data_IF_282530289573
#
_entry.id   IF_282530289573
#
_cell.length_a   1.000
_cell.length_b   1.000
_cell.length_c   1.000
_cell.angle_alpha   90.00
_cell.angle_beta   90.00
_cell.angle_gamma   90.00
#
_symmetry.space_group_name_H-M   'P 1'
#
loop_
_entity.id
_entity.type
_entity.pdbx_description
1 polymer ?
#
# COMPACT_ATOMS: atom_id res chain seq x y z
N UNK A 1 15.86 -1.99 -32.74
CA UNK A 1 16.55 -1.79 -32.49
C UNK A 1 17.63 -2.84 -32.58
N UNK A 2 18.60 -2.01 -33.09
CA UNK A 2 19.84 -3.21 -33.43
C UNK A 2 20.94 -2.27 -32.33
N UNK A 3 21.53 -3.49 -31.37
CA UNK A 3 22.54 -3.43 -30.09
C UNK A 3 23.74 -3.36 -30.63
N UNK A 4 24.71 -2.39 -30.62
CA UNK A 4 26.04 -2.22 -31.07
C UNK A 4 26.65 -2.46 -29.62
N UNK A 5 27.57 -3.46 -29.40
CA UNK A 5 28.27 -3.62 -28.82
C UNK A 5 29.77 -3.01 -29.00
N UNK A 6 30.12 -1.92 -28.31
CA UNK A 6 31.95 -1.26 -28.46
C UNK A 6 32.77 -2.33 -27.46
N UNK A 7 33.53 -3.32 -27.54
CA UNK A 7 34.59 -3.97 -27.32
C UNK A 7 35.68 -2.90 -27.23
N UNK A 8 36.38 -2.33 -25.93
CA UNK A 8 37.80 -1.72 -25.83
C UNK A 8 37.92 -0.18 -25.18
N UNK A 9 37.14 -0.10 -24.13
CA UNK A 9 36.86 0.94 -23.60
C UNK A 9 38.11 0.90 -22.43
N UNK A 10 38.77 1.33 -22.32
CA UNK A 10 39.75 1.22 -21.12
C UNK A 10 39.22 2.26 -19.94
N UNK A 11 38.51 2.11 -19.08
CA UNK A 11 38.05 2.36 -17.68
C UNK A 11 39.68 2.39 -16.70
N UNK A 12 39.84 3.96 -16.91
CA UNK A 12 40.73 4.73 -15.86
C UNK A 12 40.09 4.60 -14.68
N UNK A 13 40.33 3.92 -13.37
CA UNK A 13 40.01 4.43 -12.13
C UNK A 13 40.08 6.23 -11.55
N UNK A 14 39.43 7.15 -11.86
CA UNK A 14 39.65 8.02 -11.17
C UNK A 14 39.63 7.98 -9.62
N UNK A 15 39.72 8.70 -8.36
CA UNK A 15 39.45 9.06 -7.27
C UNK A 15 38.09 9.46 -7.16
N UNK A 16 37.33 8.55 -6.46
CA UNK A 16 35.88 9.22 -6.30
C UNK A 16 35.96 10.66 -5.77
N UNK A 17 34.83 11.36 -6.49
CA UNK A 17 34.73 12.64 -5.77
C UNK A 17 33.45 12.85 -4.50
N UNK A 18 33.80 12.98 -3.40
CA UNK A 18 32.84 12.97 -2.48
C UNK A 18 32.35 14.47 -2.49
N UNK A 19 30.80 14.06 -3.22
CA UNK A 19 30.44 15.89 -3.16
C UNK A 19 29.63 15.99 -1.80
N UNK A 20 29.46 16.51 -0.75
CA UNK A 20 29.19 16.42 0.05
C UNK A 20 27.82 17.86 -0.23
N UNK A 21 26.74 17.05 -0.33
CA UNK A 21 25.28 17.97 -1.10
C UNK A 21 24.38 18.31 0.53
N UNK A 22 25.01 19.07 1.15
CA UNK A 22 24.28 19.73 2.03
C UNK A 22 22.52 21.02 1.45
N UNK A 23 22.01 20.55 1.85
CA UNK A 23 20.70 21.45 1.63
C UNK A 23 20.38 22.35 2.59
N UNK A 24 20.58 23.52 1.94
CA UNK A 24 20.15 25.08 2.42
C UNK A 24 18.86 25.37 2.40
N UNK A 25 18.13 25.40 3.08
CA UNK A 25 16.84 26.26 2.72
C UNK A 25 17.24 27.74 2.64
N UNK A 26 16.42 27.86 1.33
CA UNK A 26 16.39 29.43 1.18
C UNK A 26 15.61 30.12 1.68
N UNK A 27 15.91 31.40 3.11
CA UNK A 27 14.49 32.11 3.87
C UNK A 27 14.72 32.75 3.04
N UNK A 28 13.35 33.19 2.03
CA UNK A 28 12.92 34.34 1.51
C UNK A 28 12.38 35.55 2.46
N UNK A 29 12.86 36.67 2.77
CA UNK A 29 12.68 37.14 3.59
C UNK A 29 12.02 38.33 2.99
N UNK A 30 10.46 38.64 2.77
CA UNK A 30 10.10 40.10 3.35
C UNK A 30 8.71 39.93 2.45
N UNK A 31 7.73 40.33 3.36
CA UNK A 31 6.08 39.78 3.42
C UNK A 31 5.18 41.19 2.23
N UNK A 32 4.61 40.69 1.35
CA UNK A 32 3.63 41.58 0.61
C UNK A 32 2.16 41.02 0.59
N UNK A 33 1.26 41.62 1.31
CA UNK A 33 -0.38 41.38 1.69
C UNK A 33 -0.40 41.85 0.87
N UNK A 34 -2.05 40.59 -0.02
CA UNK A 34 -3.02 41.16 -1.07
C UNK A 34 -4.16 41.41 -0.29
N UNK A 35 -4.64 42.67 -0.75
CA UNK A 35 -5.84 43.54 -0.26
C UNK A 35 -7.38 42.63 -0.78
N UNK A 36 -8.20 42.23 0.31
CA UNK A 36 -9.04 42.15 0.04
C UNK A 36 -10.28 43.42 -0.94
N UNK A 37 -10.95 43.12 -1.76
CA UNK A 37 -12.01 44.02 -2.00
C UNK A 37 -13.39 43.99 -1.53
N UNK A 38 -14.44 44.91 -0.92
CA UNK A 38 -15.75 45.08 -0.42
C UNK A 38 -16.55 45.23 -1.34
N UNK A 39 -17.87 45.00 -0.76
CA UNK A 39 -18.81 45.64 -0.93
C UNK A 39 -20.31 45.08 -1.51
N UNK A 40 -21.43 45.70 -2.11
CA UNK A 40 -22.10 46.24 -0.82
C UNK A 40 -23.74 45.43 -0.37
N UNK A 41 -24.41 45.92 0.89
CA UNK A 41 -25.50 46.38 1.55
C UNK A 41 -26.51 46.07 1.09
N UNK A 42 -27.51 45.63 2.08
CA UNK A 42 -28.95 46.47 2.67
C UNK A 42 -29.93 45.58 3.49
N UNK A 43 -29.71 45.85 4.86
CA UNK A 43 -30.82 46.49 5.43
C UNK A 43 -32.50 45.48 5.69
N UNK A 44 -32.52 45.77 7.54
CA UNK A 44 -33.72 45.94 8.06
C UNK A 44 -34.88 44.69 7.74
N UNK A 45 -35.80 44.39 9.01
CA UNK A 45 -35.87 45.42 10.07
C UNK A 45 -37.02 44.50 11.43
N UNK A 46 -37.54 45.35 12.84
CA UNK A 46 -38.09 44.80 13.74
C UNK A 46 -39.06 44.00 13.34
N UNK A 47 -39.26 43.40 14.56
CA UNK A 47 -40.51 43.66 15.94
C UNK A 47 -41.17 42.91 16.78
N UNK A 48 -41.30 43.00 18.08
CA UNK A 48 -42.44 42.78 18.90
C UNK A 48 -42.42 41.12 19.74
N UNK A 49 -42.35 41.21 20.93
CA UNK A 49 -43.18 41.09 22.12
C UNK A 49 -43.42 39.53 21.96
N UNK A 50 -43.84 38.85 23.70
CA UNK A 50 -44.04 39.01 25.09
C UNK A 50 -43.89 37.98 25.85
N UNK A 51 -43.46 38.19 26.65
CA UNK A 51 -43.63 37.67 28.25
C UNK A 51 -43.68 36.01 28.63
N UNK A 52 -43.13 35.11 29.71
CA UNK A 52 -43.68 34.05 30.49
C UNK A 52 -43.24 33.48 31.02
N UNK A 53 -42.11 33.74 32.46
CA UNK A 53 -41.22 33.45 33.59
C UNK A 53 -41.67 31.80 33.54
N UNK A 54 -41.45 30.71 34.03
CA UNK A 54 -41.66 30.00 35.08
C UNK A 54 -40.62 29.07 35.31
N UNK A 55 -39.59 29.58 36.26
CA UNK A 55 -38.93 27.81 36.76
C UNK A 55 -38.49 26.75 36.37
N UNK A 56 -37.62 25.89 36.63
CA UNK A 56 -36.83 24.99 36.45
C UNK A 56 -35.43 24.01 36.46
N UNK A 57 -34.80 24.66 37.19
CA UNK A 57 -33.74 23.83 38.02
C UNK A 57 -32.60 22.82 36.99
N UNK A 58 -31.80 23.14 37.25
CA UNK A 58 -30.32 21.92 37.07
C UNK A 58 -29.68 21.76 36.04
N UNK A 59 -28.67 22.35 35.63
CA UNK A 59 -27.24 21.94 35.04
C UNK A 59 -27.12 20.72 33.90
N UNK A 60 -26.70 21.26 32.89
CA UNK A 60 -26.26 20.64 31.73
C UNK A 60 -25.07 21.29 31.04
N UNK A 61 -23.57 20.89 31.85
CA UNK A 61 -22.69 21.37 31.01
C UNK A 61 -22.26 19.88 30.66
N UNK A 62 -22.57 19.15 29.46
CA UNK A 62 -21.62 18.52 29.00
C UNK A 62 -21.58 18.87 27.41
N UNK A 63 -19.96 19.10 27.34
CA UNK A 63 -19.41 19.48 26.59
C UNK A 63 -19.33 17.57 25.68
N UNK A 64 -19.50 17.34 25.27
CA UNK A 64 -19.48 16.11 23.86
C UNK A 64 -18.49 16.36 23.45
N UNK A 65 -17.64 15.99 23.63
CA UNK A 65 -16.30 15.40 22.82
C UNK A 65 -16.40 14.14 22.11
N UNK A 66 -17.36 14.33 20.70
CA UNK A 66 -17.44 13.17 20.10
C UNK A 66 -16.03 12.89 19.14
N UNK A 67 -15.40 11.78 20.30
CA UNK A 67 -14.05 10.67 20.23
C UNK A 67 -15.78 9.85 19.70
N UNK A 68 -15.99 10.14 18.55
CA UNK A 68 -15.62 8.51 17.37
C UNK A 68 -14.95 8.15 17.51
N UNK A 69 -14.39 6.91 17.88
CA UNK A 69 -14.09 5.23 17.85
C UNK A 69 -14.39 4.93 17.04
N UNK A 70 -13.35 5.17 15.77
CA UNK A 70 -13.65 4.29 14.44
C UNK A 70 -13.35 3.05 14.72
N UNK A 71 -14.03 1.96 15.56
CA UNK A 71 -13.50 0.59 15.57
C UNK A 71 -14.20 -0.15 14.38
N UNK A 72 -13.52 0.27 13.06
CA UNK A 72 -13.29 -0.74 12.34
C UNK A 72 -12.36 -1.72 12.68
N UNK A 73 -13.00 -2.78 13.27
CA UNK A 73 -11.84 -4.00 14.21
C UNK A 73 -11.15 -4.56 12.40
N UNK A 74 -10.27 -4.41 12.09
CA UNK A 74 -9.34 -4.84 11.18
C UNK A 74 -8.99 -6.11 11.14
N UNK A 75 -9.10 -6.88 10.60
CA UNK A 75 -8.66 -8.65 10.75
C UNK A 75 -7.17 -8.37 9.83
N UNK A 76 -6.21 -8.94 11.11
CA UNK A 76 -4.92 -8.78 10.63
C UNK A 76 -4.76 -10.50 10.13
N UNK A 77 -3.63 -10.48 9.71
CA UNK A 77 -3.05 -12.11 8.78
C UNK A 77 -3.04 -12.66 10.02
N UNK A 78 -3.06 -14.12 9.19
CA UNK A 78 -3.12 -15.21 10.81
C UNK A 78 -2.01 -16.52 10.68
N UNK A 79 -1.36 -16.30 9.46
CA UNK A 79 -0.77 -17.45 8.85
C UNK A 79 0.46 -17.00 9.00
N UNK A 80 1.53 -16.62 10.18
CA UNK A 80 2.81 -16.21 10.33
C UNK A 80 3.61 -17.78 10.23
N UNK A 81 4.00 -18.12 8.79
CA UNK A 81 5.32 -19.02 8.62
C UNK A 81 5.48 -19.08 7.47
N UNK A 82 6.98 -19.45 6.62
CA UNK A 82 7.30 -19.59 5.89
C UNK A 82 6.77 -20.81 5.03
N UNK A 83 5.96 -20.10 3.91
CA UNK A 83 5.37 -21.07 2.92
C UNK A 83 5.86 -21.35 1.93
N UNK A 84 6.59 -22.83 1.69
CA UNK A 84 6.85 -23.74 0.57
C UNK A 84 6.34 -23.28 -0.74
N UNK A 85 6.50 -23.77 -1.73
CA UNK A 85 6.02 -23.16 -3.39
C UNK A 85 4.46 -23.71 -3.23
N UNK A 86 4.64 -25.04 -2.70
CA UNK A 86 3.15 -25.81 -2.86
C UNK A 86 2.26 -25.51 -2.13
N UNK A 87 2.92 -25.00 -0.70
CA UNK A 87 2.03 -24.40 0.29
C UNK A 87 1.60 -22.86 -0.14
N UNK A 88 2.43 -22.02 -0.33
CA UNK A 88 1.75 -20.69 -1.31
C UNK A 88 1.09 -21.06 -2.64
N UNK A 89 1.47 -21.77 -3.53
CA UNK A 89 0.14 -22.56 -4.20
C UNK A 89 -1.30 -22.49 -3.89
N UNK A 90 -0.92 -23.61 -2.77
CA UNK A 90 -2.25 -23.93 -1.86
C UNK A 90 -3.28 -22.66 -1.86
N UNK A 91 -2.32 -21.75 -1.04
CA UNK A 91 -3.05 -20.17 -0.72
C UNK A 91 -3.34 -19.26 -1.47
N UNK A 92 -3.11 -19.27 -2.12
CA UNK A 92 -3.08 -18.40 -3.78
C UNK A 92 -4.77 -18.85 -4.16
N UNK A 93 -4.28 -20.59 -4.27
CA UNK A 93 -5.89 -21.09 -4.60
C UNK A 93 -6.65 -20.96 -4.06
N UNK A 94 -6.84 -21.16 -2.45
CA UNK A 94 -7.56 -20.56 -1.32
C UNK A 94 -8.23 -19.35 -1.61
N UNK A 95 -7.23 -18.29 -1.49
CA UNK A 95 -7.94 -16.66 -1.56
C UNK A 95 -8.97 -16.92 -3.18
N UNK A 96 -8.04 -17.19 -4.22
CA UNK A 96 -8.76 -16.81 -5.45
C UNK A 96 -10.10 -17.32 -5.38
N UNK A 97 -10.51 -18.20 -5.26
CA UNK A 97 -11.60 -19.06 -4.55
C UNK A 97 -12.86 -18.88 -3.90
N UNK A 98 -12.11 -18.61 -2.60
CA UNK A 98 -12.97 -17.85 -1.34
C UNK A 98 -13.63 -16.04 -2.04
N UNK A 99 -12.69 -15.29 -2.55
CA UNK A 99 -12.88 -14.13 -2.95
C UNK A 99 -13.02 -13.74 -4.35
N UNK A 100 -13.44 -15.01 -4.99
CA UNK A 100 -13.15 -14.82 -6.63
C UNK A 100 -14.13 -13.81 -7.14
N UNK A 101 -14.62 -12.87 -6.46
CA UNK A 101 -15.52 -11.22 -6.84
C UNK A 101 -14.25 -10.57 -7.29
N UNK A 102 -13.45 -10.43 -6.85
CA UNK A 102 -12.44 -9.43 -6.23
C UNK A 102 -11.09 -9.80 -6.85
N UNK A 103 -11.03 -10.91 -7.08
CA UNK A 103 -9.47 -11.91 -7.37
C UNK A 103 -9.44 -12.77 -8.48
N UNK A 104 -8.34 -12.42 -9.10
CA UNK A 104 -8.05 -13.61 -10.28
C UNK A 104 -6.54 -14.07 -10.08
N UNK A 105 -6.25 -14.93 -9.73
CA UNK A 105 -4.85 -15.78 -9.60
C UNK A 105 -4.64 -15.68 -11.14
N UNK A 106 -3.54 -15.91 -11.81
CA UNK A 106 -2.74 -16.19 -13.13
C UNK A 106 -1.26 -16.76 -12.93
N UNK A 107 -1.25 -17.26 -14.38
CA UNK A 107 0.34 -17.72 -14.21
C UNK A 107 1.44 -16.89 -15.23
N UNK A 108 2.14 -16.03 -15.05
CA UNK A 108 3.20 -14.88 -16.45
C UNK A 108 3.85 -16.11 -16.64
N UNK A 109 4.22 -17.59 -16.49
CA UNK A 109 5.03 -18.52 -17.04
C UNK A 109 5.76 -19.10 -15.88
N UNK A 110 6.30 -19.77 -16.38
CA UNK A 110 7.25 -21.25 -15.32
C UNK A 110 8.69 -20.41 -15.18
N UNK A 111 8.93 -21.25 -14.14
CA UNK A 111 10.47 -21.33 -13.30
C UNK A 111 11.49 -22.09 -15.03
N UNK A 112 12.78 -21.91 -14.46
CA UNK A 112 13.37 -23.05 -15.39
C UNK A 112 13.21 -24.82 -14.47
N UNK A 113 13.03 -25.04 -13.57
CA UNK A 113 12.30 -26.24 -12.87
C UNK A 113 10.49 -26.48 -12.80
N UNK A 114 10.13 -25.70 -14.37
CA UNK A 114 8.48 -25.80 -13.79
C UNK A 114 7.57 -25.26 -13.23
N UNK A 115 8.20 -24.60 -11.87
CA UNK A 115 6.82 -24.25 -11.37
C UNK A 115 6.36 -22.85 -12.05
N UNK A 116 4.77 -22.62 -11.73
CA UNK A 116 4.37 -21.42 -12.08
C UNK A 116 4.72 -20.42 -11.16
N UNK A 117 5.26 -19.26 -12.07
CA UNK A 117 5.15 -17.48 -11.51
C UNK A 117 3.65 -16.91 -11.20
N UNK A 118 3.02 -17.29 -9.99
CA UNK A 118 1.87 -17.29 -10.13
C UNK A 118 1.71 -15.09 -9.63
N UNK A 119 0.45 -14.51 -10.36
CA UNK A 119 0.00 -13.50 -9.56
C UNK A 119 -1.20 -13.44 -9.30
N UNK A 120 -1.11 -12.75 -8.00
CA UNK A 120 -2.74 -12.47 -7.23
C UNK A 120 -3.43 -11.32 -8.11
N UNK A 121 -4.13 -11.26 -8.19
CA UNK A 121 -4.82 -9.57 -9.31
C UNK A 121 -5.93 -9.77 -8.66
N UNK A 122 -6.01 -8.30 -7.74
CA UNK A 122 -6.82 -7.93 -6.80
C UNK A 122 -7.32 -6.27 -7.45
N UNK A 123 -8.70 -6.33 -7.46
CA UNK A 123 -9.59 -5.02 -7.70
C UNK A 123 -11.01 -5.44 -8.01
N UNK A 124 -11.94 -4.58 -8.21
CA UNK A 124 -13.38 -4.29 -7.80
C UNK A 124 -14.14 -5.26 -9.18
N UNK A 125 -13.65 -5.01 -10.19
CA UNK A 125 -13.38 -5.83 -11.78
C UNK A 125 -12.81 -6.76 -12.26
N UNK A 126 -11.66 -7.76 -11.60
CA UNK A 126 -10.78 -8.84 -12.01
C UNK A 126 -11.03 -9.13 -13.09
N UNK A 127 -9.73 -8.85 -14.16
CA UNK A 127 -9.63 -9.48 -15.37
C UNK A 127 -9.88 -8.50 -16.30
N UNK A 128 -10.33 -7.08 -16.01
CA UNK A 128 -10.46 -6.18 -17.04
C UNK A 128 -9.59 -4.85 -16.87
N UNK A 129 -9.30 -3.97 -17.19
CA UNK A 129 -8.65 -2.86 -16.99
C UNK A 129 -9.82 -1.77 -17.62
N UNK A 130 -9.45 -0.69 -16.64
CA UNK A 130 -10.89 0.15 -16.41
C UNK A 130 -9.92 1.83 -16.58
N UNK A 131 -10.64 2.30 -17.90
CA UNK A 131 -10.35 3.44 -18.55
C UNK A 131 -9.93 4.82 -16.66
N UNK A 132 -8.93 5.21 -16.44
CA UNK A 132 -8.93 6.12 -15.14
C UNK A 132 -8.29 5.51 -14.38
N UNK A 133 -8.21 3.99 -13.88
CA UNK A 133 -7.67 3.10 -12.89
C UNK A 133 -6.92 2.93 -12.78
N UNK A 134 -5.67 2.98 -12.34
CA UNK A 134 -4.25 2.82 -11.84
C UNK A 134 -3.78 1.29 -12.24
N UNK A 135 -2.92 0.70 -12.88
CA UNK A 135 -2.34 -0.39 -12.53
C UNK A 135 -1.48 -0.52 -11.27
N UNK A 136 -1.21 -1.27 -10.24
CA UNK A 136 0.04 -1.26 -9.72
C UNK A 136 0.56 -2.90 -9.29
N UNK A 137 1.70 -2.64 -8.96
CA UNK A 137 2.61 -4.42 -8.81
C UNK A 137 3.25 -4.09 -7.58
N UNK A 138 3.35 -5.21 -6.64
CA UNK A 138 4.05 -5.47 -6.08
C UNK A 138 4.60 -7.29 -6.63
N UNK A 139 6.42 -6.72 -6.72
CA UNK A 139 6.93 -8.52 -7.25
C UNK A 139 8.12 -8.32 -6.05
N UNK A 140 7.88 -9.73 -5.07
CA UNK A 140 8.64 -9.90 -4.39
C UNK A 140 9.76 -11.59 -4.56
N UNK A 141 10.92 -11.78 -3.72
CA UNK A 141 11.89 -12.49 -3.79
C UNK A 141 12.16 -13.03 -5.34
N UNK A 142 12.90 -12.13 -5.78
CA UNK A 142 13.61 -12.62 -7.11
C UNK A 142 15.04 -12.90 -6.44
N UNK A 143 15.48 -12.65 -5.13
CA UNK A 143 16.69 -13.81 -4.40
C UNK A 143 16.14 -14.46 -4.08
N UNK A 144 15.72 -15.61 -4.29
CA UNK A 144 15.20 -16.70 -3.84
C UNK A 144 15.45 -17.06 -1.55
N UNK A 145 16.50 -16.55 -1.64
CA UNK A 145 17.47 -16.59 0.27
C UNK A 145 16.84 -15.41 0.74
N UNK A 146 16.02 -14.13 -0.22
CA UNK A 146 14.44 -13.07 0.26
C UNK A 146 13.80 -13.23 0.96
N UNK A 147 13.14 -14.01 2.29
CA UNK A 147 12.22 -14.58 2.14
C UNK A 147 11.50 -13.82 2.26
N UNK A 148 11.46 -12.51 3.57
CA UNK A 148 10.94 -11.51 4.19
C UNK A 148 9.59 -10.58 2.89
N UNK A 149 10.30 -10.31 2.08
CA UNK A 149 8.66 -10.44 0.92
C UNK A 149 8.04 -10.86 0.66
N UNK A 150 8.45 -12.40 0.22
CA UNK A 150 7.71 -13.24 -0.10
C UNK A 150 6.71 -12.95 0.89
N UNK A 151 6.68 -13.79 2.07
CA UNK A 151 5.28 -13.88 3.06
C UNK A 151 4.90 -12.47 2.94
N UNK A 152 5.55 -10.98 3.62
CA UNK A 152 4.99 -9.77 3.12
C UNK A 152 3.47 -9.89 2.33
N UNK A 153 4.07 -10.23 0.90
CA UNK A 153 3.13 -10.41 0.03
C UNK A 153 2.23 -11.35 0.10
N UNK A 154 2.40 -12.40 0.92
CA UNK A 154 0.94 -13.20 1.11
C UNK A 154 0.27 -12.84 2.22
N UNK A 155 1.36 -12.14 3.45
CA UNK A 155 0.33 -11.00 4.32
C UNK A 155 -0.71 -10.03 3.52
N UNK A 156 -0.46 -9.67 2.89
CA UNK A 156 -1.08 -8.28 1.93
C UNK A 156 -2.31 -9.02 1.45
N UNK A 157 -2.27 -9.99 0.67
CA UNK A 157 -2.83 -11.03 -0.40
C UNK A 157 -4.03 -11.23 0.76
N UNK A 158 -3.76 -11.43 2.47
CA UNK A 158 -4.92 -12.03 2.79
C UNK A 158 -5.36 -11.22 3.32
N UNK A 159 -4.56 -10.02 4.16
CA UNK A 159 -5.16 -8.63 4.65
C UNK A 159 -6.27 -7.66 3.93
N UNK A 160 -5.89 -7.48 2.53
CA UNK A 160 -6.93 -6.61 1.35
C UNK A 160 -8.17 -7.58 1.24
N UNK A 161 -8.19 -9.25 0.72
CA UNK A 161 -9.44 -10.15 0.48
C UNK A 161 -10.05 -10.28 2.06
N UNK A 162 -9.56 -10.17 3.02
CA UNK A 162 -10.59 -10.22 4.45
C UNK A 162 -10.91 -8.86 4.81
N UNK A 163 -10.24 -7.30 4.59
CA UNK A 163 -10.69 -6.43 4.93
C UNK A 163 -11.73 -5.97 3.94
N UNK A 164 -11.47 -6.68 2.40
CA UNK A 164 -12.34 -5.74 1.79
C UNK A 164 -13.78 -5.67 2.13
N UNK A 165 -14.65 -5.12 1.68
CA UNK A 165 -16.07 -4.96 2.39
C UNK A 165 -16.45 -4.47 4.16
N UNK A 166 -15.21 -4.13 5.17
CA UNK A 166 -15.29 -4.16 6.25
C UNK A 166 -14.31 -2.95 6.64
N UNK A 167 -13.42 -2.75 6.23
CA UNK A 167 -12.47 -1.23 6.19
C UNK A 167 -12.94 -0.33 5.29
N UNK A 168 -12.90 0.64 5.15
CA UNK A 168 -13.76 1.69 4.23
C UNK A 168 -12.27 2.06 3.22
N UNK A 169 -11.36 2.07 4.20
CA UNK A 169 -9.73 2.40 3.29
C UNK A 169 -9.24 1.21 2.34
N UNK A 170 -9.63 0.32 3.23
CA UNK A 170 -9.35 -0.62 2.00
C UNK A 170 -10.45 -1.12 0.80
N UNK A 171 -11.70 -1.15 1.20
CA UNK A 171 -12.62 -1.10 -0.16
C UNK A 171 -11.93 -0.27 -1.01
N UNK A 172 -12.35 1.41 -0.61
CA UNK A 172 -11.80 2.76 -1.65
C UNK A 172 -10.44 1.84 -2.60
N UNK A 173 -9.31 1.20 -1.57
CA UNK A 173 -8.16 1.00 -2.32
C UNK A 173 -8.33 0.27 -3.53
N UNK A 174 -8.97 -0.88 -2.76
CA UNK A 174 -9.26 -2.06 -3.91
C UNK A 174 -10.19 -1.37 -5.23
N UNK A 175 -11.10 -0.75 -5.00
CA UNK A 175 -11.91 0.12 -5.94
C UNK A 175 -11.54 0.85 -6.86
N UNK A 176 -10.00 1.56 -6.45
CA UNK A 176 -10.01 2.47 -6.97
C UNK A 176 -8.53 2.31 -7.90
N UNK A 177 -8.09 0.72 -7.61
CA UNK A 177 -6.79 0.63 -7.99
C UNK A 177 -6.85 -1.04 -8.30
N UNK A 178 -6.17 -1.72 -9.35
CA UNK A 178 -5.87 -2.31 -9.62
C UNK A 178 -4.30 -3.13 -9.36
N UNK A 179 -4.59 -4.15 -8.14
CA UNK A 179 -3.20 -4.36 -7.49
C UNK A 179 -2.78 -5.68 -8.37
N UNK A 180 -2.14 -5.82 -8.81
CA UNK A 180 -1.09 -7.07 -9.07
C UNK A 180 -0.13 -7.84 -8.10
N UNK A 181 -0.21 -8.39 -7.25
CA UNK A 181 0.85 -9.06 -6.37
C UNK A 181 1.31 -10.48 -6.99
N UNK A 182 2.75 -10.16 -7.26
CA UNK A 182 3.99 -11.53 -7.37
C UNK A 182 4.65 -11.60 -6.09
N UNK A 183 4.04 -12.82 -5.03
CA UNK A 183 5.10 -13.50 -4.21
C UNK A 183 6.24 -13.73 -4.08
N UNK A 184 6.81 -14.66 -5.36
CA UNK A 184 7.69 -15.04 -5.79
C UNK A 184 7.98 -15.46 -6.94
N UNK A 185 8.97 -14.45 -7.50
CA UNK A 185 9.58 -14.27 -9.25
C UNK A 185 10.84 -14.88 -9.21
N UNK A 186 11.44 -16.02 -8.03
CA UNK A 186 12.26 -16.56 -8.25
C UNK A 186 12.14 -17.88 -7.10
N UNK A 187 10.62 -18.53 -7.48
CA UNK A 187 10.11 -19.93 -6.56
C UNK A 187 11.32 -20.87 -6.23
N UNK A 188 12.11 -21.31 -7.38
CA UNK A 188 13.45 -22.17 -7.48
C UNK A 188 14.51 -22.12 -6.71
N UNK A 189 15.06 -20.67 -6.52
CA UNK A 189 15.85 -20.10 -5.58
C UNK A 189 15.28 -20.41 -4.43
N UNK A 190 13.84 -20.20 -3.91
CA UNK A 190 13.85 -20.25 -2.69
C UNK A 190 13.63 -21.45 -2.05
N UNK A 191 13.06 -22.66 -2.97
CA UNK A 191 13.63 -24.09 -2.99
C UNK A 191 14.74 -24.85 -2.47
N UNK A 192 15.41 -24.18 -3.18
CA UNK A 192 17.31 -24.76 -2.76
C UNK A 192 17.41 -23.65 -1.24
N UNK A 193 16.99 -22.67 -0.89
CA UNK A 193 17.69 -21.61 0.16
C UNK A 193 17.46 -22.98 1.44
N UNK A 194 18.07 -22.09 2.31
CA UNK A 194 17.88 -23.11 3.42
C UNK A 194 17.76 -21.71 4.66
N UNK A 195 16.96 -21.93 5.26
CA UNK A 195 15.91 -21.00 6.28
C UNK A 195 17.64 -21.02 7.34
N UNK A 196 16.94 -19.87 7.85
CA UNK A 196 18.35 -19.42 9.04
C UNK A 196 20.01 -19.15 8.34
N UNK A 197 19.98 -18.89 7.26
CA UNK A 197 21.31 -18.65 6.66
C UNK A 197 21.15 -17.06 6.19
N UNK A 198 21.36 -16.30 7.34
CA UNK A 198 21.99 -15.14 6.93
C UNK A 198 23.42 -14.77 6.11
N UNK A 199 23.72 -13.93 5.49
CA UNK A 199 24.93 -13.75 5.05
C UNK A 199 25.79 -12.97 5.99
N UNK A 200 27.20 -13.72 6.28
CA UNK A 200 27.76 -13.41 7.47
C UNK A 200 28.00 -11.64 8.07
N UNK A 201 27.83 -11.09 6.98
CA UNK A 201 28.08 -9.76 6.81
C UNK A 201 26.95 -8.83 6.66
N UNK A 202 25.26 -9.37 7.02
CA UNK A 202 24.07 -8.87 7.47
C UNK A 202 23.31 -9.72 8.45
N UNK A 203 23.68 -9.13 9.70
CA UNK A 203 23.36 -9.61 10.59
C UNK A 203 21.89 -8.67 10.73
N UNK A 204 21.08 -9.95 11.19
CA UNK A 204 19.20 -10.02 11.17
C UNK A 204 18.30 -9.91 9.87
N UNK A 205 19.08 -10.46 8.56
CA UNK A 205 17.95 -11.35 7.55
C UNK A 205 17.89 -12.71 7.91
N UNK A 206 17.67 -13.76 8.80
CA UNK A 206 16.85 -14.76 8.80
C UNK A 206 15.75 -15.03 10.48
N UNK A 207 14.52 -14.35 9.81
CA UNK A 207 13.76 -15.00 11.43
C UNK A 207 12.90 -16.33 10.69
#
# INVERSE_FOLDING_TARGET
YIPMSVAGVEVTEGKAAVLNITLEAEIDENPTTPLIPESPDETSVNSASTDGTSSSSSTGISEAVDEEEDSSVTVQPQDFRHHHYNDMELFLKKFSSEYSSITRLYSIGKSVQKRSLWVMEISDNPGVHELGEPEFKYIGNMHGNEVVGRELLLNLIEYLCRNYGTDPAITQLIDSTRIHIMPSMNPDGYEASQEGKASPNLRNCCC
#
